data_IF_758585587848
#
_entry.id   IF_758585587848
#
_cell.length_a   1.000
_cell.length_b   1.000
_cell.length_c   1.000
_cell.angle_alpha   90.00
_cell.angle_beta   90.00
_cell.angle_gamma   90.00
#
_symmetry.space_group_name_H-M   'P 1'
#
loop_
_entity.id
_entity.type
_entity.pdbx_description
1 polymer ?
#
# COMPACT_ATOMS: atom_id res chain seq x y z
N UNK A 1 -47.77 -36.18 -6.44
CA UNK A 1 -48.52 -34.81 -6.36
C UNK A 1 -48.58 -34.51 -4.92
N UNK A 2 -48.12 -33.83 -4.08
CA UNK A 2 -47.71 -33.10 -2.57
C UNK A 2 -48.36 -32.09 -2.55
N UNK A 3 -49.54 -32.43 -1.93
CA UNK A 3 -50.70 -30.81 -1.89
C UNK A 3 -50.54 -30.63 -0.17
N UNK A 4 -49.59 -29.61 0.08
CA UNK A 4 -49.34 -29.95 1.32
C UNK A 4 -50.62 -29.02 2.48
N UNK A 5 -50.72 -29.92 3.90
CA UNK A 5 -51.75 -30.06 4.39
C UNK A 5 -51.07 -28.92 5.25
N UNK A 6 -51.57 -27.18 5.04
CA UNK A 6 -52.42 -26.14 5.54
C UNK A 6 -53.25 -26.18 5.51
N UNK A 7 -53.63 -26.69 7.23
CA UNK A 7 -54.85 -26.25 7.47
C UNK A 7 -55.32 -25.21 7.92
N UNK A 8 -56.61 -25.26 6.75
CA UNK A 8 -57.28 -23.45 7.01
C UNK A 8 -58.48 -23.53 7.72
N UNK A 9 -58.66 -24.28 8.80
CA UNK A 9 -59.26 -24.33 9.69
C UNK A 9 -59.17 -23.22 10.92
N UNK A 10 -57.53 -23.34 11.16
CA UNK A 10 -56.87 -22.72 12.53
C UNK A 10 -56.84 -21.21 12.07
N UNK A 11 -56.89 -20.66 11.01
CA UNK A 11 -56.39 -19.75 10.19
C UNK A 11 -57.84 -18.78 10.39
N UNK A 12 -59.39 -19.93 10.38
CA UNK A 12 -60.31 -18.94 10.21
C UNK A 12 -61.07 -18.55 11.86
N UNK A 13 -60.49 -19.46 12.22
CA UNK A 13 -60.64 -19.35 14.29
C UNK A 13 -59.87 -18.17 14.84
N UNK A 14 -58.65 -17.93 14.50
CA UNK A 14 -57.67 -16.44 15.15
C UNK A 14 -58.57 -15.44 14.35
N UNK A 15 -58.88 -15.37 13.21
CA UNK A 15 -59.14 -14.27 12.24
C UNK A 15 -60.65 -13.84 12.82
N UNK A 16 -61.74 -14.82 13.11
CA UNK A 16 -63.23 -14.30 14.01
C UNK A 16 -62.75 -13.49 15.26
N UNK A 17 -61.68 -14.13 16.13
CA UNK A 17 -60.97 -13.24 17.24
C UNK A 17 -60.39 -12.29 17.59
N UNK A 18 -59.78 -11.85 16.62
CA UNK A 18 -58.71 -10.61 16.51
C UNK A 18 -59.46 -8.92 17.07
N UNK A 19 -59.19 -8.94 17.90
CA UNK A 19 -60.40 -7.36 18.07
C UNK A 19 -59.25 -6.31 17.18
N UNK A 20 -59.93 -5.65 16.89
CA UNK A 20 -59.72 -4.25 15.45
C UNK A 20 -58.68 -3.46 16.11
N UNK A 21 -58.53 -3.31 17.43
CA UNK A 21 -57.64 -2.72 18.48
C UNK A 21 -56.55 -3.65 18.68
N UNK A 22 -55.65 -4.91 18.14
CA UNK A 22 -54.94 -5.60 17.82
C UNK A 22 -54.07 -5.37 16.55
N UNK A 23 -55.00 -5.11 15.87
CA UNK A 23 -54.91 -4.66 14.26
C UNK A 23 -53.94 -3.89 13.92
N UNK A 24 -54.92 -2.30 14.65
CA UNK A 24 -54.19 -0.86 14.63
C UNK A 24 -52.66 -0.81 15.74
N UNK A 25 -52.69 -2.04 16.86
CA UNK A 25 -51.62 -1.49 17.51
C UNK A 25 -49.99 -1.98 16.52
N UNK A 26 -50.78 -3.42 15.80
CA UNK A 26 -49.72 -4.06 14.93
C UNK A 26 -49.37 -3.11 13.96
N UNK A 27 -50.16 -2.56 13.53
CA UNK A 27 -50.09 -1.34 11.81
C UNK A 27 -48.59 -0.20 12.41
N UNK A 28 -49.18 0.54 14.02
CA UNK A 28 -48.59 1.03 14.70
C UNK A 28 -47.18 0.68 14.86
N UNK A 29 -47.09 -0.75 15.14
CA UNK A 29 -45.94 -0.63 15.44
C UNK A 29 -44.35 -1.06 14.03
N UNK A 30 -45.58 -2.08 12.96
CA UNK A 30 -44.99 -2.01 11.48
C UNK A 30 -43.96 -0.43 11.20
N UNK A 31 -45.36 0.22 11.09
CA UNK A 31 -44.90 2.05 11.48
C UNK A 31 -44.02 2.72 11.99
N UNK A 32 -43.82 2.52 13.30
CA UNK A 32 -42.74 3.16 13.62
C UNK A 32 -41.32 2.13 13.44
N UNK A 33 -41.38 0.87 13.24
CA UNK A 33 -40.15 0.01 12.66
C UNK A 33 -40.22 0.70 11.59
N UNK A 34 -40.36 1.10 10.63
CA UNK A 34 -40.30 1.54 9.11
C UNK A 34 -39.38 2.43 9.51
N UNK A 35 -40.17 3.45 10.29
CA UNK A 35 -39.31 4.89 10.38
C UNK A 35 -37.98 5.23 10.92
N UNK A 36 -37.80 3.94 12.30
CA UNK A 36 -36.62 4.05 12.56
C UNK A 36 -35.79 3.27 12.03
N UNK A 37 -35.96 2.75 10.68
CA UNK A 37 -35.23 1.83 9.61
C UNK A 37 -34.46 3.17 8.46
N UNK A 38 -35.68 3.64 8.63
CA UNK A 38 -35.36 4.30 7.62
C UNK A 38 -33.78 5.78 7.92
N UNK A 39 -34.38 6.03 9.42
CA UNK A 39 -33.25 6.85 9.88
C UNK A 39 -32.07 6.21 10.06
N UNK A 40 -31.79 5.00 10.87
CA UNK A 40 -30.65 4.46 11.01
C UNK A 40 -30.09 4.22 9.23
N UNK A 41 -30.95 3.40 8.66
CA UNK A 41 -30.16 3.48 6.80
C UNK A 41 -29.52 5.30 6.45
N UNK A 42 -30.33 5.82 6.66
CA UNK A 42 -29.72 7.47 6.31
C UNK A 42 -28.51 7.89 7.29
N UNK A 43 -28.42 7.95 8.25
CA UNK A 43 -27.83 8.18 8.95
C UNK A 43 -26.29 7.09 8.75
N UNK A 44 -26.52 5.83 8.70
CA UNK A 44 -25.46 5.61 8.02
C UNK A 44 -24.41 5.78 6.82
N UNK A 45 -25.56 5.75 6.11
CA UNK A 45 -25.24 6.38 4.64
C UNK A 45 -24.47 7.90 4.42
N UNK A 46 -25.19 8.41 5.19
CA UNK A 46 -24.87 9.93 5.76
C UNK A 46 -23.16 9.73 6.40
N UNK A 47 -22.96 9.38 7.11
CA UNK A 47 -21.43 9.04 8.13
C UNK A 47 -20.76 8.98 7.39
N UNK A 48 -20.98 7.70 6.48
CA UNK A 48 -20.06 7.16 5.36
C UNK A 48 -19.69 8.09 4.39
N UNK A 49 -20.28 8.74 3.80
CA UNK A 49 -20.08 10.03 2.48
C UNK A 49 -19.09 11.26 4.12
N UNK A 50 -19.37 11.28 5.22
CA UNK A 50 -18.76 12.26 5.56
C UNK A 50 -17.56 11.68 5.98
N UNK A 51 -17.20 10.35 6.33
CA UNK A 51 -16.11 10.03 6.73
C UNK A 51 -14.79 10.03 5.28
N UNK A 52 -15.77 9.55 4.26
CA UNK A 52 -14.86 9.12 2.39
C UNK A 52 -14.59 10.48 2.82
N UNK A 53 -15.24 12.04 2.44
CA UNK A 53 -15.14 13.16 2.64
C UNK A 53 -13.44 13.50 3.26
N UNK A 54 -14.15 13.44 4.84
CA UNK A 54 -12.87 13.70 5.09
C UNK A 54 -11.59 13.08 5.48
N UNK A 55 -11.23 11.38 4.91
CA UNK A 55 -10.47 11.10 4.61
C UNK A 55 -9.47 11.73 3.12
N UNK A 56 -10.48 12.15 2.10
CA UNK A 56 -10.32 12.51 1.00
C UNK A 56 -9.46 14.06 1.04
N UNK A 57 -9.65 14.83 2.07
CA UNK A 57 -9.24 16.12 2.35
C UNK A 57 -7.81 15.99 2.77
N UNK A 58 -7.60 14.80 4.01
CA UNK A 58 -6.17 14.66 4.64
C UNK A 58 -5.82 13.90 3.35
N UNK A 59 -6.35 12.72 2.52
CA UNK A 59 -5.07 12.46 1.44
C UNK A 59 -4.71 13.87 0.38
N UNK A 60 -5.29 14.35 0.30
CA UNK A 60 -5.65 15.60 -0.92
C UNK A 60 -4.05 16.75 0.10
N UNK A 61 -4.34 17.11 1.26
CA UNK A 61 -3.16 17.66 2.24
C UNK A 61 -2.18 17.27 1.93
N UNK A 62 -2.20 15.84 2.64
CA UNK A 62 -0.72 15.21 2.40
C UNK A 62 -0.48 15.24 0.86
N UNK A 63 -0.73 14.99 0.15
CA UNK A 63 -0.47 14.94 -1.43
C UNK A 63 0.20 16.74 -1.93
N UNK A 64 -0.31 17.58 -1.05
CA UNK A 64 -0.23 18.70 -1.32
C UNK A 64 1.51 19.09 -0.91
N UNK A 65 1.65 18.64 0.82
CA UNK A 65 2.62 18.77 1.57
C UNK A 65 3.90 18.20 0.39
N UNK A 66 3.61 16.81 0.22
CA UNK A 66 4.82 16.21 -0.83
C UNK A 66 5.03 17.14 -1.98
N UNK A 67 3.85 17.64 -2.53
CA UNK A 67 4.63 18.34 -3.62
C UNK A 67 4.85 18.95 -3.52
N UNK A 68 5.10 20.24 -2.61
CA UNK A 68 5.64 21.07 -1.68
C UNK A 68 6.83 20.96 -1.46
N UNK A 69 6.84 19.96 -0.67
CA UNK A 69 8.29 19.35 -0.24
C UNK A 69 9.46 18.70 -1.89
N UNK A 70 8.96 18.42 -2.92
CA UNK A 70 9.55 18.15 -4.45
C UNK A 70 9.94 19.56 -4.62
N UNK A 71 9.13 20.43 -4.67
CA UNK A 71 9.13 21.89 -5.08
C UNK A 71 10.62 22.30 -4.34
N UNK A 72 10.43 22.06 -3.16
CA UNK A 72 11.56 22.97 -2.26
C UNK A 72 12.69 22.09 -2.66
N UNK A 73 12.88 20.33 -2.68
CA UNK A 73 14.10 19.95 -3.13
C UNK A 73 14.65 20.53 -4.54
N UNK A 74 13.59 20.61 -5.61
CA UNK A 74 13.96 21.01 -6.65
C UNK A 74 14.88 22.46 -6.78
N UNK A 75 14.18 23.31 -5.89
CA UNK A 75 14.56 24.80 -5.82
C UNK A 75 16.13 24.63 -4.58
N UNK A 76 16.85 23.60 -4.37
CA UNK A 76 17.44 23.66 -3.70
C UNK A 76 18.85 23.75 -4.38
N UNK A 77 19.84 24.12 -3.51
CA UNK A 77 21.83 24.79 -4.67
C UNK A 77 22.14 23.19 -4.78
N UNK A 78 21.67 22.24 -3.61
CA UNK A 78 22.19 20.59 -4.58
C UNK A 78 21.63 20.29 -5.71
N UNK A 79 20.83 20.26 -5.91
CA UNK A 79 19.68 19.61 -6.69
C UNK A 79 20.16 20.13 -8.49
N UNK A 80 20.23 21.75 -8.00
CA UNK A 80 20.97 22.97 -8.80
C UNK A 80 22.10 22.48 -9.47
N UNK A 81 23.50 21.95 -9.25
CA UNK A 81 24.46 21.62 -9.31
C UNK A 81 24.56 20.35 -9.30
N UNK A 82 23.98 19.20 -8.80
CA UNK A 82 23.62 17.61 -9.31
C UNK A 82 23.23 17.99 -10.74
N UNK A 83 22.35 18.45 -11.04
CA UNK A 83 21.98 18.52 -12.76
C UNK A 83 22.73 19.52 -13.61
N UNK A 84 23.56 20.39 -12.79
CA UNK A 84 25.09 21.35 -13.80
C UNK A 84 25.78 19.79 -13.88
N UNK A 85 26.75 19.54 -13.21
CA UNK A 85 27.13 18.27 -13.31
C UNK A 85 26.68 17.26 -13.87
N UNK A 86 25.42 16.58 -13.68
CA UNK A 86 25.13 15.92 -15.22
C UNK A 86 24.47 16.04 -16.41
N UNK A 87 24.05 17.43 -16.64
CA UNK A 87 24.32 18.14 -17.97
C UNK A 87 24.93 18.96 -18.79
N UNK A 88 25.98 19.58 -18.31
CA UNK A 88 26.50 20.59 -18.21
C UNK A 88 28.51 20.17 -18.21
N UNK A 89 28.32 19.19 -17.53
CA UNK A 89 29.79 18.51 -17.20
C UNK A 89 30.73 19.57 -16.32
N UNK A 90 30.23 20.45 -15.72
CA UNK A 90 30.16 21.62 -14.99
C UNK A 90 31.07 20.70 -13.45
N UNK A 91 32.17 21.48 -13.02
CA UNK A 91 33.10 21.29 -11.49
C UNK A 91 33.32 22.62 -10.85
N UNK A 92 32.75 22.37 -9.37
CA UNK A 92 32.73 23.42 -8.62
C UNK A 92 34.85 23.87 -8.80
N UNK A 93 34.87 24.96 -8.70
CA UNK A 93 36.42 25.96 -8.99
C UNK A 93 37.13 24.81 -7.87
N UNK A 94 38.24 24.02 -8.07
CA UNK A 94 39.00 23.33 -7.14
C UNK A 94 38.69 21.36 -7.06
N UNK A 95 37.56 21.11 -7.87
CA UNK A 95 37.77 19.96 -7.92
C UNK A 95 37.97 19.12 -8.93
N UNK A 96 39.20 18.04 -8.45
CA UNK A 96 39.83 17.23 -9.46
C UNK A 96 38.72 15.72 -9.76
N UNK A 97 38.44 15.70 -10.85
CA UNK A 97 37.17 14.47 -11.93
C UNK A 97 38.37 13.64 -11.80
N UNK A 98 38.59 12.75 -11.73
CA UNK A 98 39.31 11.35 -12.16
C UNK A 98 38.24 10.38 -12.97
N UNK A 99 38.37 10.77 -14.05
CA UNK A 99 37.71 9.74 -15.30
C UNK A 99 38.18 8.48 -14.82
N UNK A 100 37.57 7.27 -14.29
CA UNK A 100 37.84 6.40 -13.95
C UNK A 100 37.28 5.02 -15.21
N UNK A 101 38.42 4.95 -16.48
CA UNK A 101 38.28 3.89 -17.36
C UNK A 101 38.25 2.73 -16.50
N UNK A 102 36.77 1.98 -16.97
CA UNK A 102 37.09 0.29 -16.20
C UNK A 102 37.80 -0.65 -16.90
N UNK A 103 38.24 0.09 -18.11
CA UNK A 103 38.98 -1.20 -19.02
C UNK A 103 40.66 -1.21 -18.16
N UNK A 104 40.80 -0.14 -17.42
CA UNK A 104 42.46 0.14 -16.80
C UNK A 104 42.50 -0.46 -15.49
N UNK A 105 41.80 -0.79 -14.61
CA UNK A 105 41.28 -1.25 -13.74
C UNK A 105 41.69 -2.87 -13.82
N UNK A 106 41.47 -3.44 -14.45
CA UNK A 106 41.94 -4.96 -15.21
C UNK A 106 43.12 -4.68 -15.58
N UNK A 107 44.10 -3.79 -16.03
CA UNK A 107 45.21 -3.83 -16.95
C UNK A 107 46.20 -2.89 -16.81
N UNK A 108 46.55 -2.73 -15.70
CA UNK A 108 48.29 -2.59 -15.08
C UNK A 108 48.30 -1.76 -14.14
N UNK A 109 49.02 -2.67 -13.16
CA UNK A 109 50.15 -2.05 -12.07
C UNK A 109 50.90 -3.59 -11.79
N UNK A 110 51.96 -3.67 -12.76
CA UNK A 110 52.92 -4.72 -12.74
C UNK A 110 53.78 -4.58 -11.53
N UNK A 111 54.60 -5.34 -10.94
CA UNK A 111 55.42 -5.66 -9.76
C UNK A 111 55.38 -6.37 -8.60
N UNK A 112 56.06 -7.76 -8.95
CA UNK A 112 55.84 -8.88 -7.57
C UNK A 112 55.73 -9.74 -7.99
N UNK A 113 55.97 -11.01 -8.67
CA UNK A 113 56.00 -12.62 -8.67
C UNK A 113 56.12 -12.81 -7.47
N UNK A 114 54.89 -13.64 -6.91
CA UNK A 114 54.98 -14.85 -6.35
C UNK A 114 53.90 -15.32 -6.48
N UNK A 115 54.40 -16.58 -6.71
CA UNK A 115 53.24 -17.78 -7.25
C UNK A 115 52.57 -18.67 -6.01
N UNK A 116 51.06 -18.15 -5.60
CA UNK A 116 50.23 -19.07 -5.05
C UNK A 116 49.48 -19.25 -5.75
N UNK A 117 49.26 -20.05 -6.24
CA UNK A 117 47.96 -21.21 -6.67
C UNK A 117 47.62 -21.82 -5.44
N UNK A 118 45.71 -21.09 -5.40
CA UNK A 118 45.04 -21.42 -4.73
C UNK A 118 43.85 -21.55 -5.69
N UNK A 119 43.48 -22.93 -6.23
CA UNK A 119 42.54 -23.84 -6.95
C UNK A 119 41.01 -22.92 -6.54
N UNK A 120 41.14 -22.84 -8.40
CA UNK A 120 39.32 -22.62 -8.45
C UNK A 120 38.20 -23.95 -8.03
N UNK A 121 38.06 -23.63 -6.47
CA UNK A 121 36.94 -24.41 -5.87
C UNK A 121 35.88 -23.68 -5.67
N UNK A 122 35.58 -22.63 -6.74
CA UNK A 122 34.12 -21.93 -6.13
C UNK A 122 33.53 -21.82 -6.93
N UNK A 123 33.76 -21.68 -8.51
CA UNK A 123 33.01 -21.03 -9.68
C UNK A 123 31.38 -21.61 -9.84
N UNK A 124 30.83 -21.94 -8.97
CA UNK A 124 29.68 -22.19 -9.38
C UNK A 124 29.03 -22.15 -8.54
N UNK A 125 28.61 -20.87 -7.37
CA UNK A 125 27.80 -20.54 -6.78
C UNK A 125 26.76 -19.28 -7.10
N UNK A 126 25.74 -19.50 -7.20
CA UNK A 126 24.94 -18.06 -7.88
C UNK A 126 24.58 -17.24 -6.81
N UNK A 127 24.80 -15.69 -7.18
CA UNK A 127 24.37 -14.63 -7.13
C UNK A 127 23.24 -14.82 -5.68
N UNK A 128 22.38 -15.50 -6.16
CA UNK A 128 21.48 -16.09 -4.86
C UNK A 128 21.43 -16.44 -3.77
N UNK A 129 22.71 -17.91 -4.13
CA UNK A 129 23.01 -18.19 -2.85
C UNK A 129 23.91 -17.34 -1.66
N UNK A 130 24.60 -16.43 -2.39
CA UNK A 130 25.45 -15.56 -1.43
C UNK A 130 24.78 -14.54 -0.86
N UNK A 131 23.36 -14.22 -1.11
CA UNK A 131 22.26 -13.36 -0.62
C UNK A 131 21.53 -14.14 0.17
N UNK A 132 21.21 -15.65 0.00
CA UNK A 132 20.87 -16.46 1.17
C UNK A 132 21.64 -16.31 1.97
N UNK A 133 23.25 -16.57 2.21
CA UNK A 133 23.71 -16.85 3.42
C UNK A 133 24.13 -15.60 3.72
N UNK A 134 24.08 -14.81 3.32
CA UNK A 134 23.75 -13.21 3.66
C UNK A 134 23.48 -12.59 4.68
N UNK A 135 22.06 -12.70 4.86
CA UNK A 135 20.78 -13.21 5.36
C UNK A 135 20.90 -13.89 6.42
N UNK A 136 21.42 -15.31 6.35
CA UNK A 136 21.81 -16.01 7.56
C UNK A 136 23.23 -15.63 8.60
N UNK A 137 23.72 -15.00 7.80
CA UNK A 137 24.95 -14.35 8.75
C UNK A 137 26.28 -15.41 8.62
N UNK A 138 26.35 -16.40 7.48
CA UNK A 138 27.18 -17.03 7.03
C UNK A 138 28.30 -16.68 6.07
N UNK A 139 28.62 -15.24 5.91
CA UNK A 139 29.28 -14.62 5.05
C UNK A 139 31.00 -14.48 5.77
N UNK A 140 31.47 -14.79 7.16
CA UNK A 140 32.47 -14.23 7.62
C UNK A 140 33.74 -15.70 8.15
N UNK A 141 33.44 -16.46 7.24
CA UNK A 141 34.61 -17.70 7.44
C UNK A 141 35.19 -17.72 6.49
N UNK A 142 35.68 -17.68 5.64
CA UNK A 142 36.81 -18.05 5.05
C UNK A 142 37.98 -16.62 4.29
#
# INVERSE_FOLDING_TARGET
MARGFFNRSRIDEVASKVPLNFLIILLAIIYTGFLLYQSIYFNHKLNKKVTALKKEIVQLQEKQEQTRSLIAYYKTSSFQELEARKKLGLKMPGERVVKVDVLDLASGTGGGEESREKKNDGLDRSNLDLWVDFVKGNLDEN
#
